data_IF_046287018329
#
_entry.id   IF_046287018329
#
_cell.length_a   1.000
_cell.length_b   1.000
_cell.length_c   1.000
_cell.angle_alpha   90.00
_cell.angle_beta   90.00
_cell.angle_gamma   90.00
#
_symmetry.space_group_name_H-M   'P 1'
#
loop_
_entity.id
_entity.type
_entity.pdbx_description
1 polymer ?
#
# COMPACT_ATOMS: atom_id res chain seq x y z
N UNK A 1 -0.04 -3.64 3.03
CA UNK A 1 0.26 -4.81 1.65
C UNK A 1 1.09 -5.20 1.74
N UNK A 2 1.59 -6.52 1.43
CA UNK A 2 2.58 -7.30 0.83
C UNK A 2 3.28 -6.92 -0.17
N UNK A 3 4.57 -6.55 0.12
CA UNK A 3 5.56 -6.19 -1.46
C UNK A 3 6.63 -7.46 -1.62
N UNK A 4 7.10 -7.84 -2.96
CA UNK A 4 8.02 -8.62 -2.75
C UNK A 4 9.49 -7.58 -2.45
N UNK A 5 10.75 -8.68 -1.82
CA UNK A 5 12.05 -8.33 -1.42
C UNK A 5 12.47 -7.61 -2.19
N UNK A 6 12.27 -7.23 -3.60
CA UNK A 6 13.07 -6.67 -4.19
C UNK A 6 12.61 -5.13 -4.39
N UNK A 7 11.93 -4.39 -3.68
CA UNK A 7 11.48 -3.40 -3.50
C UNK A 7 11.75 -3.17 -1.95
N UNK A 8 12.45 -3.97 -1.21
CA UNK A 8 13.42 -4.14 0.00
C UNK A 8 13.87 -2.73 0.33
N UNK A 9 13.82 -1.73 0.67
CA UNK A 9 15.09 -0.46 0.67
C UNK A 9 14.37 1.32 -0.31
N UNK A 10 13.62 0.25 -1.84
CA UNK A 10 13.36 1.46 -2.34
C UNK A 10 12.14 1.87 -1.46
N UNK A 11 10.71 1.66 -1.60
CA UNK A 11 9.57 1.43 -0.52
C UNK A 11 10.26 2.42 0.85
N UNK A 12 9.91 3.29 1.19
CA UNK A 12 10.40 3.84 2.25
C UNK A 12 9.16 4.90 3.05
N UNK A 13 9.05 4.78 4.73
CA UNK A 13 8.06 5.67 5.18
C UNK A 13 8.39 7.15 4.77
N UNK A 14 7.01 7.37 4.49
CA UNK A 14 6.75 9.10 4.21
C UNK A 14 6.49 8.94 2.75
N UNK A 15 7.49 7.91 1.73
CA UNK A 15 6.34 7.88 0.23
C UNK A 15 4.88 7.92 0.05
N UNK A 16 4.80 8.51 -0.85
CA UNK A 16 3.04 8.31 -1.60
C UNK A 16 3.02 7.59 -2.53
N UNK A 17 2.01 6.46 -2.37
CA UNK A 17 1.22 5.56 -3.03
C UNK A 17 0.22 6.04 -3.57
N UNK A 18 -0.26 6.09 -4.85
CA UNK A 18 -1.47 6.13 -5.58
C UNK A 18 -2.27 4.53 -5.59
N UNK A 19 -3.17 4.49 -4.73
CA UNK A 19 -4.10 3.56 -4.69
C UNK A 19 -5.49 3.16 -5.62
N UNK A 20 -5.55 2.49 -6.33
CA UNK A 20 -6.60 1.82 -7.22
C UNK A 20 -7.74 1.16 -6.71
N UNK A 21 -8.53 1.14 -5.97
CA UNK A 21 -9.57 0.00 -5.65
C UNK A 21 -10.24 -0.23 -6.52
N UNK A 22 -10.57 -1.73 -6.47
CA UNK A 22 -11.46 -2.51 -7.51
C UNK A 22 -12.40 -2.35 -8.79
N UNK A 23 -12.47 -2.44 -10.00
CA UNK A 23 -12.80 -1.91 -10.77
C UNK A 23 -14.60 -1.23 -10.69
N UNK A 24 -15.17 -2.11 -9.34
CA UNK A 24 -16.59 -1.53 -9.01
C UNK A 24 -16.70 0.19 -8.21
N UNK A 25 -15.07 0.09 -7.77
CA UNK A 25 -15.11 1.38 -7.37
C UNK A 25 -14.11 2.49 -7.72
N UNK A 26 -14.95 3.48 -8.64
CA UNK A 26 -13.77 4.58 -9.57
C UNK A 26 -13.46 5.47 -8.40
N UNK A 27 -11.76 5.69 -8.94
CA UNK A 27 -11.32 6.39 -8.55
C UNK A 27 -9.92 5.58 -7.69
N UNK A 28 -8.73 7.34 -7.70
CA UNK A 28 -7.40 7.34 -7.42
C UNK A 28 -7.26 8.07 -6.45
N UNK A 29 -6.75 7.03 -5.00
CA UNK A 29 -6.55 7.47 -4.00
C UNK A 29 -5.34 8.03 -3.66
N UNK A 30 -4.94 8.95 -2.80
CA UNK A 30 -2.88 9.09 -2.51
C UNK A 30 -3.31 8.36 -0.91
N UNK A 31 -2.06 7.68 -0.70
CA UNK A 31 -1.90 7.21 0.33
C UNK A 31 -0.42 7.46 0.67
N UNK A 32 -0.02 7.45 2.45
CA UNK A 32 0.89 7.99 2.64
C UNK A 32 1.91 6.18 3.31
N UNK A 33 2.68 5.99 3.27
CA UNK A 33 3.67 5.00 3.52
C UNK A 33 3.50 5.22 5.05
N UNK A 34 3.21 4.74 6.03
CA UNK A 34 3.19 5.14 7.40
C UNK A 34 4.48 3.66 8.15
N UNK A 35 4.47 2.94 7.65
CA UNK A 35 5.08 1.57 8.28
C UNK A 35 5.86 0.47 6.85
N UNK A 36 6.87 0.37 7.03
CA UNK A 36 7.85 -0.59 6.74
C UNK A 36 8.37 -1.70 7.39
N UNK A 37 7.49 -3.12 7.28
CA UNK A 37 7.92 -4.06 8.58
C UNK A 37 9.78 -4.30 8.13
N UNK A 38 10.44 -4.50 8.80
CA UNK A 38 12.08 -5.07 8.74
C UNK A 38 12.41 -6.34 9.24
N UNK A 39 11.26 -7.02 8.90
CA UNK A 39 11.44 -8.29 8.74
C UNK A 39 10.58 -8.72 7.54
N UNK A 40 11.18 -9.53 6.62
CA UNK A 40 10.91 -10.20 5.15
C UNK A 40 10.33 -12.29 5.38
N UNK A 41 9.53 -12.25 5.30
CA UNK A 41 9.08 -13.56 5.36
C UNK A 41 9.92 -14.27 4.43
N UNK A 42 10.32 -14.54 4.80
CA UNK A 42 11.55 -15.91 3.86
C UNK A 42 10.91 -16.68 3.05
N UNK A 43 9.57 -17.53 3.14
CA UNK A 43 9.24 -18.48 2.91
C UNK A 43 8.22 -17.93 1.07
N UNK A 44 8.07 -16.54 1.60
CA UNK A 44 7.04 -16.05 0.21
C UNK A 44 7.89 -15.08 -0.02
N UNK A 45 9.35 -14.14 0.23
CA UNK A 45 9.63 -13.47 -0.18
C UNK A 45 9.30 -12.19 -0.69
N UNK A 46 8.47 -11.73 0.99
CA UNK A 46 7.81 -10.27 0.93
C UNK A 46 8.39 -10.29 2.25
N UNK A 47 7.19 -8.95 2.00
CA UNK A 47 7.33 -7.92 3.40
C UNK A 47 6.11 -6.81 3.30
N UNK A 48 5.83 -6.70 4.77
CA UNK A 48 4.64 -5.63 5.12
C UNK A 48 4.73 -4.08 5.07
N UNK A 49 4.13 -3.59 4.42
CA UNK A 49 3.97 -2.39 4.17
C UNK A 49 2.54 -2.00 4.29
N UNK A 50 2.38 -0.64 5.04
CA UNK A 50 1.05 -0.34 5.96
C UNK A 50 1.32 1.07 5.39
N UNK A 51 0.10 1.68 4.92
CA UNK A 51 -0.05 2.58 3.75
C UNK A 51 -1.52 3.15 4.93
N UNK A 52 -1.61 4.73 5.38
CA UNK A 52 -2.66 5.12 5.14
C UNK A 52 -3.48 6.46 4.60
N UNK A 53 -4.74 6.04 4.31
CA UNK A 53 -5.27 6.36 3.57
C UNK A 53 -6.48 7.29 3.90
N UNK A 54 -6.43 8.46 3.39
CA UNK A 54 -7.43 9.53 4.35
C UNK A 54 -9.08 8.98 3.56
N UNK A 55 -9.76 8.50 4.54
CA UNK A 55 -11.33 7.77 4.31
C UNK A 55 -12.59 9.05 4.74
N UNK A 56 -12.90 10.64 3.94
CA UNK A 56 -13.74 11.45 4.89
C UNK A 56 -15.09 10.57 4.60
N UNK A 57 -15.85 10.67 5.58
CA UNK A 57 -17.33 10.31 5.59
C UNK A 57 -17.27 8.71 5.33
N UNK A 58 -16.07 8.28 5.54
CA UNK A 58 -16.03 6.91 5.85
C UNK A 58 -16.73 5.78 4.58
N UNK A 59 -16.39 6.40 2.99
CA UNK A 59 -16.83 6.00 1.61
C UNK A 59 -16.18 4.58 1.31
N UNK A 60 -14.86 4.46 1.56
CA UNK A 60 -14.11 3.32 1.29
C UNK A 60 -13.88 2.01 2.39
N UNK A 61 -14.96 0.62 1.75
CA UNK A 61 -15.20 -0.20 2.78
C UNK A 61 -13.69 -1.03 2.91
N UNK A 62 -13.70 -1.54 4.63
CA UNK A 62 -12.57 -2.00 5.03
C UNK A 62 -12.49 -3.76 3.95
N UNK A 63 -11.25 -4.14 3.74
CA UNK A 63 -11.28 -5.66 3.36
C UNK A 63 -11.41 -5.47 1.67
N UNK A 64 -11.38 -4.14 1.29
CA UNK A 64 -11.43 -3.62 -0.39
C UNK A 64 -9.91 -4.45 -1.09
N UNK A 65 -9.86 -5.25 -2.39
CA UNK A 65 -8.48 -5.30 -3.05
C UNK A 65 -8.48 -4.07 -3.19
N UNK A 66 -6.95 -3.84 -3.27
CA UNK A 66 -6.35 -2.53 -4.23
C UNK A 66 -4.96 -3.10 -5.09
N UNK A 67 -4.78 -1.69 -5.38
CA UNK A 67 -2.95 -1.94 -6.28
C UNK A 67 -2.65 -1.06 -5.82
N UNK A 68 -1.76 -0.65 -5.79
CA UNK A 68 -0.89 0.38 -5.20
C UNK A 68 0.52 0.88 -6.23
N UNK A 69 0.68 1.70 -6.83
CA UNK A 69 1.63 2.22 -7.68
C UNK A 69 2.22 3.25 -6.85
N UNK A 70 3.40 2.72 -6.67
CA UNK A 70 4.43 4.05 -6.05
C UNK A 70 5.08 4.81 -7.35
N UNK A 71 5.34 6.21 -7.21
CA UNK A 71 5.80 7.52 -7.84
C UNK A 71 7.77 7.30 -7.51
N UNK A 72 8.62 7.10 -8.10
CA UNK A 72 9.67 7.28 -7.59
C UNK A 72 10.25 8.58 -8.27
#
# INVERSE_FOLDING_TARGET
MIAPVELFGAIRTGMTGQVRLDPMMSGSYSAKVTVVDRVIDAASGTFGVRLELRNPGNKIPAGMRCNVKFVS
#
